data_IF_810551253059
#
_entry.id   IF_810551253059
#
_cell.length_a   1.000
_cell.length_b   1.000
_cell.length_c   1.000
_cell.angle_alpha   90.00
_cell.angle_beta   90.00
_cell.angle_gamma   90.00
#
_symmetry.space_group_name_H-M   'P 1'
#
loop_
_entity.id
_entity.type
_entity.pdbx_description
1 polymer ?
#
# COMPACT_ATOMS: atom_id res chain seq x y z
N UNK A 1 -23.78 67.51 -35.98
CA UNK A 1 -25.00 66.30 -36.24
C UNK A 1 -24.04 65.04 -35.27
N UNK A 2 -24.45 65.00 -33.76
CA UNK A 2 -23.39 64.00 -33.15
C UNK A 2 -24.87 63.28 -32.76
N UNK A 3 -24.13 62.11 -31.83
CA UNK A 3 -24.36 61.41 -30.69
C UNK A 3 -25.16 60.12 -31.23
N UNK A 4 -24.32 58.85 -30.98
CA UNK A 4 -23.94 58.10 -30.00
C UNK A 4 -24.98 57.23 -29.41
N UNK A 5 -25.24 56.42 -30.45
CA UNK A 5 -26.08 55.15 -29.49
C UNK A 5 -25.24 53.52 -29.90
N UNK A 6 -24.50 53.06 -29.25
CA UNK A 6 -24.36 51.34 -29.36
C UNK A 6 -23.55 50.92 -28.52
N UNK A 7 -22.95 51.64 -27.44
CA UNK A 7 -22.19 51.18 -26.43
C UNK A 7 -22.50 50.55 -25.41
N UNK A 8 -23.81 50.29 -24.68
CA UNK A 8 -24.98 49.99 -23.57
C UNK A 8 -24.70 47.98 -23.45
N UNK A 9 -24.90 47.44 -25.06
CA UNK A 9 -25.02 46.17 -25.45
C UNK A 9 -23.99 45.66 -25.45
N UNK A 10 -22.50 45.94 -25.77
CA UNK A 10 -21.29 45.24 -25.65
C UNK A 10 -20.88 45.48 -24.09
N UNK A 11 -21.36 46.28 -23.43
CA UNK A 11 -20.30 45.75 -22.05
C UNK A 11 -21.24 44.42 -21.39
N UNK A 12 -22.93 44.70 -21.62
CA UNK A 12 -23.21 43.16 -20.78
C UNK A 12 -22.91 41.77 -21.51
N UNK A 13 -22.62 41.99 -22.75
CA UNK A 13 -22.32 40.74 -23.32
C UNK A 13 -20.91 40.30 -22.84
N UNK A 14 -19.70 41.27 -23.11
CA UNK A 14 -18.44 41.29 -22.45
C UNK A 14 -18.19 40.94 -21.08
N UNK A 15 -19.49 40.99 -19.95
CA UNK A 15 -19.10 40.42 -18.42
C UNK A 15 -19.61 39.26 -18.42
N UNK A 16 -20.90 38.80 -19.44
CA UNK A 16 -21.17 37.55 -19.99
C UNK A 16 -20.17 36.54 -19.79
N UNK A 17 -19.43 36.93 -21.04
CA UNK A 17 -18.39 36.24 -21.43
C UNK A 17 -17.06 35.92 -20.75
N UNK A 18 -16.64 36.90 -19.60
CA UNK A 18 -16.04 36.54 -18.67
C UNK A 18 -16.70 35.85 -17.58
N UNK A 19 -17.81 35.77 -17.22
CA UNK A 19 -18.11 35.06 -16.44
C UNK A 19 -18.26 33.72 -16.83
N UNK A 20 -18.66 33.69 -17.60
CA UNK A 20 -18.24 32.39 -18.58
C UNK A 20 -17.29 31.48 -18.83
N UNK A 21 -16.01 32.40 -19.13
CA UNK A 21 -14.59 31.68 -18.87
C UNK A 21 -14.52 31.39 -17.31
N UNK A 22 -14.12 32.47 -16.53
CA UNK A 22 -14.04 32.08 -15.18
C UNK A 22 -14.96 31.07 -14.39
N UNK A 23 -16.16 30.56 -15.00
CA UNK A 23 -16.60 29.48 -14.53
C UNK A 23 -16.13 28.34 -15.20
N UNK A 24 -15.84 28.25 -16.26
CA UNK A 24 -14.88 26.99 -16.84
C UNK A 24 -13.60 26.80 -16.58
N UNK A 25 -13.00 28.27 -16.30
CA UNK A 25 -11.48 27.95 -15.40
C UNK A 25 -11.88 27.09 -14.32
N UNK A 26 -12.50 27.41 -13.17
CA UNK A 26 -13.03 27.31 -12.04
C UNK A 26 -13.52 25.47 -11.99
N UNK A 27 -13.68 25.33 -13.15
CA UNK A 27 -14.06 24.00 -12.79
C UNK A 27 -12.98 23.32 -13.08
N UNK A 28 -11.98 23.74 -14.40
CA UNK A 28 -11.13 22.47 -14.90
C UNK A 28 -9.72 21.86 -13.72
N UNK A 29 -9.94 23.41 -12.81
CA UNK A 29 -9.01 23.80 -11.82
C UNK A 29 -9.60 22.62 -10.55
N UNK A 30 -10.94 22.78 -10.60
CA UNK A 30 -11.42 21.58 -9.44
C UNK A 30 -10.94 20.21 -9.94
N UNK A 31 -11.45 19.50 -11.47
CA UNK A 31 -10.98 18.87 -12.14
C UNK A 31 -9.60 18.34 -11.82
N UNK A 32 -8.25 19.30 -12.44
CA UNK A 32 -7.41 19.10 -11.83
C UNK A 32 -6.72 18.77 -10.53
N UNK A 33 -7.33 19.50 -9.50
CA UNK A 33 -7.06 19.45 -7.85
C UNK A 33 -7.60 18.01 -7.38
N UNK A 34 -8.57 17.53 -7.80
CA UNK A 34 -9.05 16.02 -7.47
C UNK A 34 -8.72 15.33 -8.22
N UNK A 35 -7.98 15.08 -9.47
CA UNK A 35 -7.07 14.35 -10.27
C UNK A 35 -6.42 13.73 -9.54
N UNK A 36 -5.11 15.30 -9.15
CA UNK A 36 -3.81 15.09 -8.30
C UNK A 36 -4.01 14.40 -7.09
N UNK A 37 -5.45 14.76 -6.38
CA UNK A 37 -5.40 14.31 -5.18
C UNK A 37 -5.68 13.33 -5.07
N UNK A 38 -6.40 12.21 -6.13
CA UNK A 38 -7.00 11.20 -6.46
C UNK A 38 -6.03 10.39 -6.80
N UNK A 39 -4.43 11.02 -7.41
CA UNK A 39 -3.72 9.84 -7.41
C UNK A 39 -2.78 9.98 -6.85
N UNK A 40 -2.88 10.87 -5.63
CA UNK A 40 -2.56 10.69 -4.47
C UNK A 40 -2.75 9.92 -3.43
N UNK A 41 -3.68 9.31 -3.39
CA UNK A 41 -4.28 8.11 -2.74
C UNK A 41 -4.05 6.63 -3.64
N UNK A 42 -3.49 6.31 -4.88
CA UNK A 42 -3.58 5.41 -5.70
C UNK A 42 -1.71 5.05 -5.72
N UNK A 43 -1.67 5.62 -5.14
CA UNK A 43 0.28 5.35 -4.95
C UNK A 43 0.68 4.43 -3.53
N UNK A 44 -0.38 3.47 -3.50
CA UNK A 44 -0.21 2.23 -2.45
C UNK A 44 -0.20 1.00 -3.73
N UNK A 45 1.09 0.66 -3.76
CA UNK A 45 1.36 -0.25 -4.84
C UNK A 45 0.12 -1.56 -4.80
N UNK A 46 0.22 -2.30 -5.46
CA UNK A 46 -0.77 -2.87 -5.39
C UNK A 46 -0.35 -4.78 -4.73
N UNK A 47 -0.28 -4.93 -3.20
CA UNK A 47 -0.69 -5.92 -2.95
C UNK A 47 0.67 -6.99 -3.03
N UNK A 48 1.47 -7.20 -3.73
CA UNK A 48 2.48 -7.56 -3.32
C UNK A 48 3.07 -7.97 -2.28
N UNK A 49 3.52 -9.12 -1.48
CA UNK A 49 3.61 -9.18 -0.41
C UNK A 49 5.21 -8.54 0.04
N UNK A 50 5.44 -7.05 0.06
CA UNK A 50 6.88 -6.07 -0.07
C UNK A 50 7.04 -6.20 1.60
N UNK A 51 7.72 -6.58 2.33
CA UNK A 51 8.07 -6.62 3.46
C UNK A 51 9.06 -5.48 3.43
N UNK A 52 8.79 -4.25 4.64
CA UNK A 52 9.90 -3.34 4.59
C UNK A 52 11.22 -3.67 4.35
N UNK A 53 12.60 -3.68 3.82
CA UNK A 53 13.75 -3.62 4.33
C UNK A 53 14.34 -3.70 5.45
N UNK A 54 13.66 -3.52 6.48
CA UNK A 54 14.36 -3.34 7.71
C UNK A 54 13.71 -4.82 8.05
N UNK A 55 12.09 -5.18 7.85
CA UNK A 55 11.43 -6.17 7.98
C UNK A 55 11.80 -7.79 7.40
N UNK A 56 12.21 -7.61 6.34
CA UNK A 56 12.81 -8.54 5.46
C UNK A 56 14.30 -8.99 6.13
N UNK A 57 15.23 -8.08 6.68
CA UNK A 57 15.98 -8.55 7.22
C UNK A 57 15.87 -9.66 8.79
N UNK A 58 15.16 -8.97 9.50
CA UNK A 58 14.65 -9.43 10.46
C UNK A 58 13.86 -10.97 10.15
N UNK A 59 13.22 -10.89 8.64
CA UNK A 59 12.84 -12.49 8.76
C UNK A 59 13.40 -13.52 8.43
N UNK A 60 14.89 -13.07 7.36
CA UNK A 60 16.54 -13.87 6.96
C UNK A 60 16.87 -14.24 8.03
N UNK A 61 16.79 -13.31 9.05
CA UNK A 61 17.63 -13.48 10.32
C UNK A 61 17.10 -14.81 11.24
N UNK A 62 15.60 -14.62 11.33
CA UNK A 62 14.92 -15.40 12.48
C UNK A 62 14.87 -16.87 11.22
N UNK A 63 14.31 -17.14 10.20
CA UNK A 63 13.96 -18.41 9.46
C UNK A 63 15.31 -18.35 8.75
N UNK A 64 16.65 -18.08 8.79
CA UNK A 64 17.64 -18.56 8.42
C UNK A 64 18.02 -19.49 9.47
N UNK A 65 17.50 -19.31 10.64
CA UNK A 65 18.20 -19.60 12.07
C UNK A 65 17.73 -20.90 12.40
N UNK A 66 16.49 -21.06 11.84
CA UNK A 66 15.49 -21.94 12.36
C UNK A 66 15.45 -23.29 10.99
N UNK A 67 15.01 -24.64 11.92
CA UNK A 67 14.54 -25.53 11.30
C UNK A 67 13.17 -25.75 10.36
N UNK A 68 12.86 -25.96 9.55
CA UNK A 68 11.44 -26.51 9.51
C UNK A 68 10.69 -27.02 10.20
N UNK A 69 9.64 -26.25 10.79
CA UNK A 69 8.32 -26.69 11.73
C UNK A 69 7.73 -27.74 11.75
N UNK A 70 7.74 -28.52 10.46
CA UNK A 70 6.77 -29.89 10.36
C UNK A 70 7.31 -31.03 10.98
N UNK A 71 8.94 -30.68 11.47
CA UNK A 71 9.12 -31.77 12.29
C UNK A 71 10.07 -32.77 11.65
N UNK A 72 9.64 -33.19 9.90
CA UNK A 72 9.90 -34.19 8.79
C UNK A 72 10.54 -33.27 7.66
N UNK A 73 11.55 -31.92 7.76
CA UNK A 73 12.03 -32.00 6.97
C UNK A 73 13.56 -31.95 7.76
N UNK A 74 14.66 -32.04 7.40
CA UNK A 74 16.24 -31.50 7.79
C UNK A 74 16.47 -30.22 7.02
N UNK A 75 15.81 -29.48 6.01
CA UNK A 75 15.79 -28.37 5.96
C UNK A 75 15.47 -27.36 6.54
N UNK A 76 17.05 -25.75 6.51
CA UNK A 76 16.44 -24.98 6.89
C UNK A 76 15.28 -24.03 6.59
N UNK A 77 14.04 -23.39 7.42
CA UNK A 77 12.78 -22.76 7.53
C UNK A 77 12.64 -21.87 6.36
N UNK A 78 13.69 -21.33 6.05
CA UNK A 78 13.63 -20.10 4.59
C UNK A 78 13.47 -21.24 3.49
N UNK A 79 14.51 -22.41 2.98
CA UNK A 79 14.06 -23.00 2.03
C UNK A 79 13.56 -24.54 1.83
N UNK A 80 12.84 -24.76 3.04
CA UNK A 80 11.50 -25.52 3.39
C UNK A 80 10.62 -25.85 2.47
N UNK A 81 9.95 -26.22 1.72
CA UNK A 81 8.75 -25.64 0.77
C UNK A 81 7.67 -26.89 1.22
N UNK A 82 7.47 -27.21 2.17
CA UNK A 82 6.35 -28.16 3.04
C UNK A 82 5.22 -26.84 2.97
N UNK A 83 3.77 -27.95 2.91
CA UNK A 83 2.86 -27.01 3.45
C UNK A 83 2.44 -26.31 4.92
N UNK A 84 3.21 -26.51 6.04
CA UNK A 84 3.40 -26.06 7.44
C UNK A 84 4.24 -25.13 7.47
N UNK A 85 5.55 -24.94 6.73
CA UNK A 85 6.53 -24.18 6.45
C UNK A 85 6.08 -23.24 5.47
N UNK A 86 5.07 -23.09 4.22
CA UNK A 86 4.66 -22.52 3.65
C UNK A 86 3.48 -21.26 4.35
N UNK A 87 2.61 -22.06 5.51
CA UNK A 87 1.83 -21.57 6.43
C UNK A 87 2.20 -20.69 7.60
N UNK A 88 3.78 -21.15 7.94
CA UNK A 88 4.24 -20.36 9.39
C UNK A 88 4.87 -19.08 8.48
N UNK A 89 5.30 -19.26 6.90
CA UNK A 89 6.03 -17.86 6.45
C UNK A 89 5.48 -16.69 6.19
N UNK A 90 4.08 -17.70 5.65
CA UNK A 90 2.51 -16.59 5.19
C UNK A 90 2.65 -15.82 6.99
N UNK A 91 2.48 -16.42 7.91
CA UNK A 91 1.90 -16.17 9.52
C UNK A 91 2.89 -15.12 9.38
N UNK A 92 4.08 -15.59 9.55
CA UNK A 92 5.11 -14.62 10.16
C UNK A 92 5.36 -13.58 9.02
N UNK A 93 5.12 -13.42 7.75
CA UNK A 93 5.11 -11.88 7.59
C UNK A 93 4.21 -11.24 7.39
N UNK A 94 2.73 -11.71 7.87
CA UNK A 94 1.68 -11.06 8.02
C UNK A 94 2.27 -10.68 9.82
N UNK A 95 3.02 -11.40 10.54
CA UNK A 95 2.77 -10.78 11.95
C UNK A 95 3.98 -9.31 11.84
N UNK A 96 5.20 -9.71 11.23
CA UNK A 96 6.22 -8.53 10.58
C UNK A 96 5.69 -7.50 9.91
N UNK A 97 4.06 -7.35 9.29
CA UNK A 97 4.05 -5.78 8.86
C UNK A 97 3.15 -5.75 10.30
N UNK A 98 2.22 -6.22 10.93
CA UNK A 98 1.77 -5.50 12.06
C UNK A 98 2.71 -5.19 13.23
N UNK A 99 3.95 -5.26 13.22
CA UNK A 99 4.85 -4.65 14.00
C UNK A 99 5.64 -5.53 14.69
N UNK A 100 5.33 -7.17 14.50
CA UNK A 100 6.06 -7.97 15.44
C UNK A 100 7.18 -7.56 15.36
N UNK A 101 7.83 -7.88 16.31
CA UNK A 101 9.77 -8.16 16.79
C UNK A 101 10.35 -9.44 16.86
N UNK A 102 11.48 -9.54 16.76
CA UNK A 102 12.46 -10.52 15.90
C UNK A 102 12.04 -11.39 17.06
N UNK A 103 11.59 -11.27 18.06
CA UNK A 103 11.69 -12.34 19.86
C UNK A 103 10.12 -12.79 19.61
N UNK A 104 9.11 -12.40 19.01
CA UNK A 104 8.26 -12.32 18.85
C UNK A 104 7.98 -13.73 17.80
N UNK A 105 8.37 -13.58 17.08
CA UNK A 105 8.80 -14.55 15.33
C UNK A 105 9.62 -15.77 15.92
N UNK A 106 10.71 -15.46 16.64
CA UNK A 106 11.17 -16.37 17.26
C UNK A 106 10.04 -17.45 18.34
N UNK A 107 9.64 -17.18 18.80
CA UNK A 107 8.85 -17.11 20.20
C UNK A 107 7.74 -18.14 19.40
N UNK A 108 7.04 -17.87 17.98
CA UNK A 108 6.00 -18.09 17.23
C UNK A 108 6.75 -19.25 16.68
N UNK A 109 7.57 -19.65 15.89
CA UNK A 109 8.34 -20.56 15.42
C UNK A 109 8.51 -21.63 16.19
N UNK A 110 8.72 -21.63 17.67
CA UNK A 110 9.64 -22.23 18.53
C UNK A 110 7.91 -23.32 18.84
N UNK A 111 7.25 -22.05 18.97
CA UNK A 111 5.74 -22.98 19.41
C UNK A 111 4.75 -23.64 18.31
N UNK A 112 4.96 -23.26 16.87
CA UNK A 112 4.65 -24.09 16.01
C UNK A 112 5.79 -25.22 15.99
N UNK A 113 6.60 -25.46 16.12
CA UNK A 113 7.38 -26.59 16.11
C UNK A 113 7.18 -27.28 17.32
N UNK A 114 6.87 -27.06 18.04
CA UNK A 114 6.13 -27.53 19.21
C UNK A 114 5.01 -28.39 19.38
N UNK A 115 3.88 -27.45 18.60
CA UNK A 115 2.75 -28.24 18.57
C UNK A 115 2.67 -29.28 17.36
N UNK A 116 3.43 -29.45 16.40
CA UNK A 116 3.28 -30.21 15.43
C UNK A 116 3.86 -31.68 16.29
N UNK A 117 4.75 -31.33 16.81
CA UNK A 117 5.55 -32.57 17.40
C UNK A 117 5.00 -33.08 18.92
N UNK A 118 4.36 -32.32 19.31
CA UNK A 118 3.31 -32.98 19.81
C UNK A 118 1.83 -33.71 19.22
N UNK A 119 1.90 -33.52 18.34
CA UNK A 119 0.53 -34.27 17.07
C UNK A 119 0.99 -35.46 16.43
N UNK A 120 2.92 -36.26 16.36
CA UNK A 120 3.30 -37.06 16.08
C UNK A 120 3.32 -38.33 17.26
#
# INVERSE_FOLDING_TARGET
MGRSRTEGGRRKRQKYIVYAISGFLAVVMMVLVFGLYSQKEREKPPEAIELSIPQEQVYQAVAGEYLCPCGACDEVFIDCHCPTALKAKKDMRKRLREGATQAELEWYLQNVYNSERKSS
#
